data_IF_069738051251
#
_entry.id   IF_069738051251
#
_cell.length_a   1.000
_cell.length_b   1.000
_cell.length_c   1.000
_cell.angle_alpha   90.00
_cell.angle_beta   90.00
_cell.angle_gamma   90.00
#
_symmetry.space_group_name_H-M   'P 1'
#
loop_
_entity.id
_entity.type
_entity.pdbx_description
1 polymer ?
#
# COMPACT_ATOMS: atom_id res chain seq x y z
N UNK A 1 34.06 23.71 14.88
CA UNK A 1 32.80 23.99 14.65
C UNK A 1 32.43 22.83 13.32
N UNK A 2 32.05 21.36 13.82
CA UNK A 2 32.01 20.03 12.94
C UNK A 2 31.29 20.53 12.35
N UNK A 3 30.97 20.21 10.55
CA UNK A 3 30.19 20.24 10.02
C UNK A 3 29.32 18.89 9.75
N UNK A 4 27.97 19.32 9.38
CA UNK A 4 27.10 18.41 9.33
C UNK A 4 27.31 17.60 7.99
N UNK A 5 27.24 16.36 8.28
CA UNK A 5 27.54 14.99 7.22
C UNK A 5 25.81 15.20 6.49
N UNK A 6 25.16 15.62 5.16
CA UNK A 6 23.97 15.19 4.57
C UNK A 6 24.56 14.08 3.86
N UNK A 7 23.75 12.95 4.13
CA UNK A 7 23.57 11.63 3.93
C UNK A 7 22.47 11.43 2.34
N UNK A 8 23.15 11.59 1.37
CA UNK A 8 22.13 11.07 0.47
C UNK A 8 22.27 9.52 -0.24
N UNK A 9 21.09 9.46 0.13
CA UNK A 9 20.96 7.72 -0.33
C UNK A 9 20.70 7.37 -1.47
N UNK A 10 21.81 7.21 -2.77
CA UNK A 10 20.86 6.94 -4.25
C UNK A 10 20.57 5.48 -4.47
N UNK A 11 19.39 5.51 -4.78
CA UNK A 11 18.75 4.27 -5.18
C UNK A 11 18.81 4.26 -6.46
N UNK A 12 19.12 3.33 -7.19
CA UNK A 12 19.50 3.07 -8.61
C UNK A 12 18.47 2.07 -9.47
N UNK A 13 17.08 3.18 -10.30
CA UNK A 13 16.28 2.27 -10.47
C UNK A 13 16.75 1.76 -11.81
N UNK A 14 16.23 0.39 -12.39
CA UNK A 14 16.47 -0.55 -13.59
C UNK A 14 14.77 -0.36 -14.25
N UNK A 15 15.16 -0.14 -15.33
CA UNK A 15 13.44 0.33 -15.46
C UNK A 15 13.46 -0.91 -17.25
N UNK A 16 11.94 -1.58 -17.00
CA UNK A 16 11.75 -2.02 -18.50
C UNK A 16 10.42 -1.92 -18.59
N UNK A 17 9.92 -0.95 -19.30
CA UNK A 17 8.63 -0.15 -19.44
C UNK A 17 8.79 1.17 -18.90
N UNK A 18 9.55 2.56 -19.53
CA UNK A 18 10.39 3.31 -18.61
C UNK A 18 8.74 4.46 -19.00
N UNK A 19 7.59 4.49 -17.83
CA UNK A 19 7.28 5.89 -17.38
C UNK A 19 8.82 6.70 -16.49
N UNK A 20 8.85 7.61 -17.52
CA UNK A 20 10.29 8.41 -17.01
C UNK A 20 10.03 8.77 -16.03
N UNK A 21 10.90 9.29 -14.80
CA UNK A 21 10.58 10.21 -13.81
C UNK A 21 10.20 11.20 -14.07
N UNK A 22 10.36 11.78 -15.04
CA UNK A 22 10.07 13.40 -15.47
C UNK A 22 8.30 13.69 -15.11
N UNK A 23 7.88 11.91 -15.52
CA UNK A 23 6.50 11.52 -15.50
C UNK A 23 5.73 11.85 -14.40
N UNK A 24 6.34 11.70 -13.14
CA UNK A 24 6.31 11.10 -11.95
C UNK A 24 5.77 12.65 -11.21
N UNK A 25 4.56 13.53 -11.02
CA UNK A 25 4.12 14.39 -10.61
C UNK A 25 4.54 15.24 -9.40
N UNK A 26 4.71 13.34 -8.53
CA UNK A 26 5.25 13.85 -6.94
C UNK A 26 5.44 12.31 -6.28
N UNK A 27 5.71 12.20 -4.91
CA UNK A 27 6.15 10.75 -4.54
C UNK A 27 6.19 10.72 -3.03
N UNK A 28 5.12 9.89 -2.78
CA UNK A 28 4.49 9.84 -1.28
C UNK A 28 5.47 8.92 -0.68
N UNK A 29 5.93 8.78 0.70
CA UNK A 29 6.26 8.28 1.46
C UNK A 29 5.50 8.22 2.50
N UNK A 30 4.37 7.31 2.66
CA UNK A 30 3.78 6.49 3.85
C UNK A 30 4.61 6.63 5.06
N UNK A 31 4.06 6.24 6.43
CA UNK A 31 4.27 6.17 7.38
C UNK A 31 4.69 4.50 6.71
N UNK A 32 5.98 3.86 7.72
CA UNK A 32 6.74 2.28 7.83
C UNK A 32 5.65 1.82 9.04
N UNK A 33 4.54 1.65 9.04
CA UNK A 33 3.88 1.13 9.85
C UNK A 33 3.14 -0.79 9.48
N UNK A 34 3.53 -0.55 8.52
CA UNK A 34 2.60 -2.23 8.01
C UNK A 34 1.38 -1.98 6.67
N UNK A 35 0.88 -0.54 7.41
CA UNK A 35 -0.48 0.14 6.80
C UNK A 35 0.13 1.14 5.64
N UNK A 36 1.12 0.81 4.86
CA UNK A 36 1.47 1.97 3.68
C UNK A 36 0.89 1.72 2.53
N UNK A 37 0.41 0.39 2.56
CA UNK A 37 -0.27 0.55 0.97
C UNK A 37 -1.91 1.03 1.45
N UNK A 38 -2.48 0.98 2.23
CA UNK A 38 -3.95 1.59 2.76
C UNK A 38 -3.63 2.84 2.95
N UNK A 39 -2.65 3.64 3.74
CA UNK A 39 -2.36 4.70 3.67
C UNK A 39 -1.76 5.66 2.43
N UNK A 40 -0.92 5.40 1.69
CA UNK A 40 -0.93 5.54 0.38
C UNK A 40 -2.30 5.75 -0.87
N UNK A 41 -3.45 4.76 -0.53
CA UNK A 41 -4.54 4.61 -1.22
C UNK A 41 -5.81 5.90 0.00
N UNK A 42 -5.40 5.60 0.78
CA UNK A 42 -5.95 7.15 1.68
C UNK A 42 -5.58 8.06 1.52
N UNK A 43 -4.30 8.57 1.05
CA UNK A 43 -4.01 9.54 0.41
C UNK A 43 -4.52 10.08 -0.66
N UNK A 44 -4.35 9.31 -1.61
CA UNK A 44 -4.71 9.46 -3.37
C UNK A 44 -6.43 9.30 -3.46
N UNK A 45 -7.17 9.23 -2.38
CA UNK A 45 -8.67 9.19 -2.42
C UNK A 45 -9.03 10.61 -1.73
N UNK A 46 -8.32 10.86 -0.46
CA UNK A 46 -9.39 11.49 0.52
C UNK A 46 -8.52 12.51 0.76
N UNK A 47 -6.49 12.97 0.16
CA UNK A 47 -5.90 13.59 0.68
C UNK A 47 -5.41 13.32 1.87
N UNK A 48 -5.72 12.50 2.70
CA UNK A 48 -5.53 12.21 4.33
C UNK A 48 -5.08 10.82 4.67
N UNK A 49 -3.51 10.26 4.40
CA UNK A 49 -3.28 8.97 4.82
C UNK A 49 -4.08 8.52 6.26
N UNK A 50 -4.33 9.74 6.72
CA UNK A 50 -4.60 9.29 8.40
C UNK A 50 -6.07 8.47 8.69
N UNK A 51 -6.44 8.82 7.51
CA UNK A 51 -7.89 7.79 7.23
C UNK A 51 -7.98 6.87 6.95
N UNK A 52 -6.80 6.26 6.70
CA UNK A 52 -6.64 4.42 6.39
C UNK A 52 -7.34 3.36 7.42
N UNK A 53 -7.71 3.51 8.22
CA UNK A 53 -7.89 2.88 9.17
C UNK A 53 -9.98 2.30 8.82
N UNK A 54 -10.52 4.26 8.42
CA UNK A 54 -11.38 4.01 8.05
C UNK A 54 -11.98 3.53 6.37
N UNK A 55 -10.99 3.64 5.96
CA UNK A 55 -10.68 3.00 4.25
C UNK A 55 -10.86 1.81 4.30
N UNK A 56 -9.85 1.38 4.85
CA UNK A 56 -9.44 -0.29 5.35
C UNK A 56 -11.16 -1.15 5.65
N UNK A 57 -11.79 -0.48 6.80
CA UNK A 57 -12.86 -0.76 7.22
C UNK A 57 -13.89 -1.03 6.39
N UNK A 58 -14.19 -0.12 4.76
CA UNK A 58 -14.83 -0.11 4.35
C UNK A 58 -14.41 -1.04 2.72
N UNK A 59 -13.50 -0.84 2.45
CA UNK A 59 -12.59 -2.08 1.92
C UNK A 59 -13.09 -3.48 2.33
N UNK A 60 -12.81 -3.80 3.29
CA UNK A 60 -12.53 -5.23 4.08
C UNK A 60 -14.68 -5.23 4.07
N UNK A 61 -16.01 -4.64 4.19
CA UNK A 61 -17.03 -4.55 4.28
C UNK A 61 -17.52 -5.02 2.54
N UNK A 62 -16.77 -3.89 1.95
CA UNK A 62 -16.90 -4.37 0.44
C UNK A 62 -16.28 -5.99 -0.07
N UNK A 63 -15.33 -6.28 0.44
CA UNK A 63 -14.90 -7.68 0.03
C UNK A 63 -15.86 -8.87 0.66
N UNK A 64 -16.26 -8.35 1.85
CA UNK A 64 -17.12 -9.20 2.78
C UNK A 64 -18.59 -9.41 1.94
N UNK A 65 -18.71 -8.62 1.32
CA UNK A 65 -20.28 -8.61 0.46
C UNK A 65 -20.20 -8.88 -0.72
N UNK A 66 -18.91 -8.94 -1.12
CA UNK A 66 -18.57 -9.86 -2.61
C UNK A 66 -17.80 -11.32 -2.33
N UNK A 67 -18.09 -11.97 -1.16
CA UNK A 67 -16.87 -12.79 -0.95
C UNK A 67 -17.11 -14.08 -1.98
N UNK A 68 -18.45 -14.77 -2.62
CA UNK A 68 -18.44 -15.62 -3.47
C UNK A 68 -17.36 -14.98 -4.35
N UNK A 69 -17.73 -13.80 -5.13
CA UNK A 69 -16.93 -13.57 -6.49
C UNK A 69 -15.60 -13.57 -6.19
N UNK A 70 -14.84 -13.38 -5.08
CA UNK A 70 -13.76 -13.02 -4.39
C UNK A 70 -12.97 -14.65 -4.32
N UNK A 71 -13.59 -15.37 -3.48
CA UNK A 71 -13.00 -16.71 -3.64
C UNK A 71 -13.19 -17.32 -4.88
N UNK A 72 -14.36 -17.60 -5.79
CA UNK A 72 -14.16 -17.70 -7.02
C UNK A 72 -12.54 -17.12 -7.88
N UNK A 73 -12.31 -16.01 -7.86
CA UNK A 73 -10.75 -15.91 -8.01
C UNK A 73 -9.39 -16.24 -7.54
N UNK A 74 -9.86 -16.03 -6.24
CA UNK A 74 -8.80 -16.29 -5.13
C UNK A 74 -8.63 -17.46 -4.54
N UNK A 75 -9.20 -18.38 -4.85
CA UNK A 75 -9.86 -19.59 -3.94
C UNK A 75 -10.11 -19.33 -2.64
N UNK A 76 -10.35 -20.35 -2.36
CA UNK A 76 -11.01 -20.48 -1.09
C UNK A 76 -9.96 -20.53 0.09
N UNK A 77 -9.95 -20.13 1.37
CA UNK A 77 -8.47 -20.23 2.17
C UNK A 77 -8.58 -21.78 2.57
N UNK A 78 -7.62 -22.59 3.17
CA UNK A 78 -7.87 -23.81 3.46
C UNK A 78 -8.33 -24.05 5.30
N UNK A 79 -9.83 -24.16 5.52
CA UNK A 79 -10.32 -23.92 6.54
C UNK A 79 -9.31 -24.29 7.68
N UNK A 80 -8.55 -23.81 8.44
CA UNK A 80 -8.06 -24.23 9.69
C UNK A 80 -8.63 -25.11 10.35
N UNK A 81 -8.97 -25.95 10.33
CA UNK A 81 -9.84 -26.88 11.34
C UNK A 81 -8.55 -27.51 12.26
N UNK A 82 -8.75 -27.50 13.50
CA UNK A 82 -8.06 -27.76 14.37
C UNK A 82 -7.45 -29.24 14.27
N UNK A 83 -6.78 -30.12 13.84
CA UNK A 83 -6.59 -31.44 13.87
C UNK A 83 -6.85 -31.78 15.22
N UNK A 84 -7.85 -32.77 15.20
CA UNK A 84 -8.17 -33.12 16.60
C UNK A 84 -6.78 -33.90 17.24
#
# INVERSE_FOLDING_TARGET
MAKEAKLEVSQKSQATGKISMEQVVGHFNPLPDGNCGFRALALAITGNQEQYKFLKTKVIAILNKKNLFYQQIFGSSPSSKPSS
#
